data_IF_433442492405
#
_entry.id   IF_433442492405
#
_cell.length_a   1.000
_cell.length_b   1.000
_cell.length_c   1.000
_cell.angle_alpha   90.00
_cell.angle_beta   90.00
_cell.angle_gamma   90.00
#
_symmetry.space_group_name_H-M   'P 1'
#
loop_
_entity.id
_entity.type
_entity.pdbx_description
1 polymer ?
#
# COMPACT_ATOMS: atom_id res chain seq x y z
N UNK A 1 -24.38 -2.66 2.18
CA UNK A 1 -24.35 -1.44 3.72
C UNK A 1 -23.60 0.03 3.55
N UNK A 2 -23.92 0.85 4.34
CA UNK A 2 -22.84 2.16 4.19
C UNK A 2 -21.43 1.56 4.74
N UNK A 3 -20.18 1.58 4.19
CA UNK A 3 -19.13 1.86 5.01
C UNK A 3 -19.50 2.12 6.79
N UNK A 4 -19.52 1.47 7.46
CA UNK A 4 -19.27 1.79 8.94
C UNK A 4 -18.18 1.92 9.31
N UNK A 5 -17.44 3.11 9.70
CA UNK A 5 -16.27 3.12 10.40
C UNK A 5 -16.25 3.09 11.86
N UNK A 6 -16.00 2.24 12.69
CA UNK A 6 -15.91 2.42 14.23
C UNK A 6 -15.42 3.19 14.65
N UNK A 7 -15.89 4.02 15.52
CA UNK A 7 -15.56 4.99 16.37
C UNK A 7 -14.21 5.39 16.54
N UNK A 8 -13.66 4.18 17.50
CA UNK A 8 -11.85 3.85 17.65
C UNK A 8 -11.19 4.04 16.27
N UNK A 9 -11.68 3.77 15.29
CA UNK A 9 -10.81 3.80 13.62
C UNK A 9 -11.25 5.13 13.15
N UNK A 10 -12.25 6.30 14.00
CA UNK A 10 -12.15 7.67 13.40
C UNK A 10 -10.66 8.46 13.36
N UNK A 11 -10.10 8.92 14.44
CA UNK A 11 -8.97 9.40 14.72
C UNK A 11 -7.58 8.59 13.68
N UNK A 12 -7.49 7.20 13.10
CA UNK A 12 -6.85 6.78 12.12
C UNK A 12 -7.50 7.11 10.92
N UNK A 13 -8.77 7.27 10.95
CA UNK A 13 -9.04 8.03 9.43
C UNK A 13 -8.78 8.83 8.97
N UNK A 14 -8.86 10.33 10.09
CA UNK A 14 -8.28 11.48 10.07
C UNK A 14 -7.00 11.73 9.45
N UNK A 15 -6.04 10.63 10.46
CA UNK A 15 -4.94 10.74 10.47
C UNK A 15 -4.15 10.48 9.07
N UNK A 16 -4.96 9.84 8.36
CA UNK A 16 -4.58 8.82 7.20
C UNK A 16 -5.11 9.92 5.69
N UNK A 17 -6.54 10.92 6.25
CA UNK A 17 -6.49 11.64 4.97
C UNK A 17 -5.59 12.68 4.64
N UNK A 18 -5.63 13.05 6.45
CA UNK A 18 -4.41 13.81 6.45
C UNK A 18 -2.94 13.77 5.67
N UNK A 19 -1.86 12.57 5.75
CA UNK A 19 -1.06 11.81 5.22
C UNK A 19 -1.61 12.10 3.41
N UNK A 20 -2.57 11.64 3.31
CA UNK A 20 -2.89 11.88 1.99
C UNK A 20 -3.00 12.89 0.90
N UNK A 21 -3.99 14.15 1.83
CA UNK A 21 -3.44 15.33 1.28
C UNK A 21 -2.15 15.74 0.76
N UNK A 22 -1.59 15.36 1.77
CA UNK A 22 -0.14 16.00 2.33
C UNK A 22 1.05 15.00 1.11
N UNK A 23 0.62 14.36 0.55
CA UNK A 23 1.01 13.36 -0.48
C UNK A 23 0.87 13.89 -1.42
N UNK A 24 -0.79 14.40 -2.03
CA UNK A 24 -1.45 14.91 -3.00
C UNK A 24 -0.65 16.55 -3.67
N UNK A 25 -0.83 16.98 -2.33
CA UNK A 25 -0.06 18.21 -2.57
C UNK A 25 1.41 18.08 -2.73
N UNK A 26 2.30 17.40 -2.14
CA UNK A 26 3.94 16.75 -2.71
C UNK A 26 3.59 16.25 -4.41
N UNK A 27 2.40 15.56 -4.84
CA UNK A 27 2.44 15.33 -6.59
C UNK A 27 2.33 16.25 -6.77
N UNK A 28 1.08 17.48 -7.02
CA UNK A 28 1.11 18.64 -7.49
C UNK A 28 2.22 19.50 -7.68
N UNK A 29 3.77 19.54 -6.62
CA UNK A 29 4.33 20.10 -6.30
C UNK A 29 5.37 19.63 -7.26
N UNK A 30 5.79 20.18 -9.00
CA UNK A 30 6.45 19.27 -9.38
C UNK A 30 7.78 20.10 -9.87
N UNK A 31 7.80 21.30 -9.32
CA UNK A 31 8.73 22.22 -9.48
C UNK A 31 9.75 22.15 -8.43
N UNK A 32 9.59 21.07 -7.67
CA UNK A 32 10.62 21.02 -6.30
C UNK A 32 11.04 19.49 -6.62
N UNK A 33 12.32 19.38 -6.06
CA UNK A 33 13.05 17.67 -5.83
C UNK A 33 12.12 17.36 -4.74
N UNK A 34 11.79 16.13 -4.90
CA UNK A 34 11.54 15.55 -3.85
C UNK A 34 12.38 14.61 -2.72
N UNK A 35 12.46 15.09 -1.84
CA UNK A 35 13.60 14.16 -0.94
C UNK A 35 12.97 12.85 -0.87
N UNK A 36 14.41 12.18 -0.85
CA UNK A 36 13.88 10.96 -0.32
C UNK A 36 14.00 10.86 1.40
N UNK A 37 14.32 11.34 2.19
CA UNK A 37 14.19 11.59 3.39
C UNK A 37 12.26 12.01 3.74
N UNK A 38 11.94 12.97 2.64
CA UNK A 38 10.67 13.40 3.16
C UNK A 38 9.18 12.16 3.09
N UNK A 39 9.91 11.56 1.64
CA UNK A 39 9.28 10.28 1.42
C UNK A 39 9.29 8.94 2.50
N UNK A 40 10.36 8.93 2.99
CA UNK A 40 10.63 7.86 4.05
C UNK A 40 10.08 8.12 5.36
N UNK A 41 9.99 9.86 5.80
CA UNK A 41 9.23 10.11 6.91
C UNK A 41 7.86 9.27 6.89
N UNK A 42 7.27 10.30 5.54
CA UNK A 42 5.62 9.27 5.85
C UNK A 42 5.49 8.23 5.58
N UNK A 43 6.17 7.39 5.21
CA UNK A 43 6.03 6.05 5.14
C UNK A 43 6.43 5.39 6.83
N UNK A 44 7.44 5.74 7.24
CA UNK A 44 7.29 5.87 8.92
C UNK A 44 6.08 6.16 9.31
N UNK A 45 5.48 7.03 9.20
CA UNK A 45 3.94 7.53 9.74
C UNK A 45 3.09 6.72 9.58
N UNK A 46 3.10 6.71 8.13
CA UNK A 46 1.33 5.44 8.09
C UNK A 46 2.25 3.67 8.36
N UNK A 47 3.75 3.85 8.54
CA UNK A 47 3.56 2.45 9.03
C UNK A 47 3.04 2.45 10.72
N UNK A 48 3.19 3.23 11.42
CA UNK A 48 2.59 3.41 12.76
C UNK A 48 1.30 3.66 13.05
N UNK A 49 0.68 4.31 12.21
CA UNK A 49 -1.22 4.23 11.93
C UNK A 49 -1.32 2.70 11.54
N UNK A 50 -0.97 2.33 10.74
CA UNK A 50 -0.90 0.61 10.22
C UNK A 50 -1.10 -0.37 11.91
N UNK A 51 -0.15 -0.03 12.43
CA UNK A 51 0.23 -1.25 13.78
C UNK A 51 -1.02 -0.37 14.22
N UNK A 52 -1.18 0.90 14.97
CA UNK A 52 -2.63 1.52 15.63
C UNK A 52 -3.87 0.44 15.36
N UNK A 53 -3.80 0.50 14.29
CA UNK A 53 -4.54 0.03 13.05
C UNK A 53 -5.63 -1.32 13.44
N UNK A 54 -4.46 -2.32 13.20
CA UNK A 54 -4.35 -3.59 13.70
C UNK A 54 -4.34 -4.10 15.07
N UNK A 55 -3.65 -3.17 15.94
CA UNK A 55 -4.31 -3.03 17.91
C UNK A 55 -5.64 -3.18 18.03
N UNK A 56 -6.37 -2.23 16.97
CA UNK A 56 -7.72 -1.97 17.36
C UNK A 56 -8.47 -2.90 16.81
N UNK A 57 -8.47 -3.81 15.68
CA UNK A 57 -9.22 -4.74 14.79
C UNK A 57 -8.92 -5.83 15.66
N UNK A 58 -7.59 -6.36 16.35
CA UNK A 58 -7.47 -7.49 17.62
C UNK A 58 -8.39 -7.29 18.39
N UNK A 59 -8.75 -6.50 19.16
CA UNK A 59 -9.41 -6.03 20.40
C UNK A 59 -10.93 -6.15 19.99
N UNK A 60 -11.65 -5.65 18.79
CA UNK A 60 -12.48 -5.50 17.92
C UNK A 60 -13.51 -6.80 17.49
N UNK A 61 -12.59 -7.84 16.67
CA UNK A 61 -12.18 -8.89 16.44
C UNK A 61 -13.26 -8.68 14.81
N UNK A 62 -12.50 -7.64 14.72
CA UNK A 62 -13.11 -7.04 13.07
C UNK A 62 -11.87 -7.45 11.65
N UNK A 63 -12.75 -8.31 10.66
CA UNK A 63 -11.36 -8.68 9.84
C UNK A 63 -11.02 -7.05 8.98
N UNK A 64 -9.31 -7.25 8.70
CA UNK A 64 -8.31 -6.87 8.14
C UNK A 64 -9.03 -6.54 6.71
N UNK A 65 -9.54 -7.29 5.98
CA UNK A 65 -10.50 -7.08 4.97
C UNK A 65 -11.82 -6.86 5.03
N UNK A 66 -12.03 -5.83 6.04
CA UNK A 66 -13.65 -5.49 5.55
C UNK A 66 -13.54 -4.41 4.54
N UNK A 67 -14.62 -4.21 3.70
CA UNK A 67 -14.87 -2.79 2.88
C UNK A 67 -14.89 -1.73 3.65
N UNK A 68 -13.95 -0.75 4.06
CA UNK A 68 -14.14 0.09 4.74
C UNK A 68 -13.95 1.69 4.40
N UNK A 69 -13.76 2.48 4.71
CA UNK A 69 -13.90 3.72 4.58
C UNK A 69 -11.97 4.30 4.74
N UNK A 70 -11.65 3.76 5.78
CA UNK A 70 -10.35 3.52 6.35
C UNK A 70 -9.82 2.32 5.63
N UNK A 71 -9.30 1.42 5.17
CA UNK A 71 -9.26 1.09 3.88
C UNK A 71 -9.12 0.96 2.96
N UNK A 72 -9.87 1.82 2.47
CA UNK A 72 -10.06 2.61 0.94
C UNK A 72 -8.86 4.11 0.97
N UNK A 73 -8.97 4.33 1.99
CA UNK A 73 -8.16 5.76 1.92
C UNK A 73 -6.29 5.26 2.34
N UNK A 74 -6.40 4.19 3.54
CA UNK A 74 -4.83 3.08 2.99
C UNK A 74 -4.42 2.75 1.79
N UNK A 75 -5.26 2.37 0.58
CA UNK A 75 -5.04 1.77 -0.44
C UNK A 75 -4.52 2.75 -1.37
N UNK A 76 -5.26 3.95 -1.29
CA UNK A 76 -5.21 5.17 -1.68
C UNK A 76 -3.48 5.96 -1.73
N UNK A 77 -3.61 5.89 -0.12
CA UNK A 77 -1.54 5.97 0.26
C UNK A 77 -0.87 5.10 0.02
N UNK A 78 -0.91 3.98 0.15
CA UNK A 78 -0.19 2.97 -0.47
C UNK A 78 0.07 2.70 -1.71
N UNK A 79 -0.83 3.18 -2.40
CA UNK A 79 -0.69 3.18 -3.98
C UNK A 79 0.26 5.00 -4.29
N UNK A 80 0.05 6.15 -3.96
CA UNK A 80 0.65 6.85 -3.58
C UNK A 80 2.16 6.94 -3.31
N UNK A 81 2.58 6.31 -2.50
CA UNK A 81 3.74 6.17 -1.67
C UNK A 81 4.75 5.02 -2.84
N UNK A 82 3.80 4.24 -2.46
CA UNK A 82 4.93 3.01 -4.09
C UNK A 82 5.35 3.81 -5.01
N UNK A 83 4.49 5.12 -5.70
CA UNK A 83 5.08 6.03 -6.86
C UNK A 83 5.66 6.90 -6.47
N UNK A 84 5.87 7.28 -5.36
CA UNK A 84 6.80 8.18 -4.66
C UNK A 84 8.22 7.27 -4.27
N UNK A 85 7.96 6.43 -3.77
CA UNK A 85 9.25 5.49 -3.52
C UNK A 85 10.02 4.92 -5.00
N UNK A 86 9.45 5.05 -5.99
CA UNK A 86 9.85 4.94 -7.39
C UNK A 86 10.17 5.40 -7.78
N UNK A 87 9.67 7.16 -7.84
CA UNK A 87 9.92 8.48 -8.46
C UNK A 87 11.71 8.70 -7.53
N UNK A 88 11.74 8.91 -6.48
CA UNK A 88 12.76 8.66 -5.73
C UNK A 88 14.09 7.66 -6.00
N UNK A 89 13.72 6.83 -6.67
CA UNK A 89 14.82 5.91 -7.14
C UNK A 89 14.75 4.64 -5.99
N UNK A 90 13.97 4.78 -5.13
CA UNK A 90 14.43 3.27 -3.94
C UNK A 90 13.37 2.33 -4.81
N UNK A 91 13.60 1.58 -6.02
CA UNK A 91 12.77 0.75 -6.38
C UNK A 91 12.71 -0.75 -5.46
N UNK A 92 13.74 -0.68 -4.86
CA UNK A 92 13.95 -1.87 -4.10
C UNK A 92 13.52 -2.01 -2.98
N UNK A 93 13.02 -1.32 -2.58
CA UNK A 93 12.49 -1.32 -1.21
C UNK A 93 10.88 -1.60 -1.19
N UNK A 94 10.18 -2.17 -0.27
CA UNK A 94 8.99 -2.85 0.12
C UNK A 94 7.67 -1.94 -0.81
N UNK A 95 7.88 -1.16 0.25
CA UNK A 95 6.87 0.11 -0.01
C UNK A 95 6.89 0.19 -1.91
N UNK A 96 7.94 0.48 -2.54
CA UNK A 96 7.44 0.58 -4.30
C UNK A 96 6.77 -0.73 -4.74
N UNK A 97 6.48 -1.73 -4.06
CA UNK A 97 6.18 -3.05 -4.80
C UNK A 97 4.80 -2.97 -5.30
N UNK A 98 3.91 -1.73 -3.81
CA UNK A 98 2.26 -1.80 -3.60
C UNK A 98 1.61 -1.62 -4.89
N UNK A 99 1.88 -0.37 -5.47
CA UNK A 99 1.08 -0.52 -6.85
C UNK A 99 0.85 -0.98 -8.04
N UNK A 100 2.03 -1.67 -8.28
CA UNK A 100 2.41 -2.76 -9.52
C UNK A 100 1.37 -4.46 -8.44
N UNK A 101 1.43 -4.43 -7.10
CA UNK A 101 0.67 -5.59 -6.53
C UNK A 101 -0.80 -5.27 -6.53
N UNK A 102 -1.00 -4.05 -6.29
CA UNK A 102 -2.77 -3.47 -6.59
C UNK A 102 -3.28 -4.31 -8.03
N UNK A 103 -2.41 -3.26 -8.98
CA UNK A 103 -2.99 -3.64 -10.07
C UNK A 103 -2.96 -5.34 -10.66
N UNK A 104 -2.23 -5.73 -10.77
CA UNK A 104 -1.69 -7.41 -10.45
C UNK A 104 -2.96 -8.15 -10.07
N UNK A 105 -3.38 -7.72 -8.50
CA UNK A 105 -4.91 -8.28 -7.82
C UNK A 105 -5.92 -8.19 -8.78
N UNK A 106 -6.31 -6.82 -9.65
CA UNK A 106 -7.20 -6.65 -9.81
C UNK A 106 -6.99 -7.01 -11.38
N UNK A 107 -5.52 -7.71 -12.17
CA UNK A 107 -5.79 -8.11 -12.98
C UNK A 107 -6.47 -9.38 -13.08
N UNK A 108 -6.10 -10.26 -11.92
CA UNK A 108 -6.57 -11.40 -11.34
C UNK A 108 -8.12 -11.52 -10.96
N UNK A 109 -8.36 -10.72 -10.45
CA UNK A 109 -9.98 -10.63 -9.69
C UNK A 109 -10.59 -10.98 -11.53
N UNK A 110 -10.11 -9.65 -12.19
CA UNK A 110 -10.67 -10.10 -13.67
C UNK A 110 -10.49 -10.81 -14.59
N UNK A 111 -9.60 -11.75 -14.45
CA UNK A 111 -9.36 -13.21 -14.81
C UNK A 111 -10.30 -14.21 -14.43
N UNK A 112 -10.54 -13.93 -13.07
CA UNK A 112 -11.41 -14.86 -12.06
C UNK A 112 -12.35 -14.54 -12.87
N UNK A 113 -13.10 -13.28 -12.56
CA UNK A 113 -14.55 -12.86 -13.02
C UNK A 113 -14.72 -13.29 -14.45
N UNK A 114 -13.95 -13.64 -15.70
CA UNK A 114 -13.95 -13.93 -16.54
C UNK A 114 -14.35 -15.27 -17.05
N UNK A 115 -13.92 -16.09 -15.76
CA UNK A 115 -14.03 -17.58 -15.60
C UNK A 115 -13.32 -18.67 -16.80
N UNK A 116 -12.46 -17.65 -18.02
CA UNK A 116 -11.68 -19.07 -18.44
C UNK A 116 -10.50 -18.02 -19.09
N UNK A 117 -9.30 -18.83 -18.66
CA UNK A 117 -8.04 -18.71 -18.53
C UNK A 117 -7.26 -19.67 -18.49
N UNK A 118 -5.79 -19.73 -19.04
CA UNK A 118 -5.00 -20.80 -19.34
C UNK A 118 -3.56 -20.27 -18.94
N UNK A 119 -2.92 -21.51 -18.67
CA UNK A 119 -1.95 -21.30 -17.60
C UNK A 119 -0.52 -19.88 -18.56
N UNK A 120 -0.74 -20.23 -19.42
CA UNK A 120 0.51 -19.12 -20.28
C UNK A 120 -0.25 -17.77 -20.40
N UNK A 121 -1.37 -17.57 -20.37
CA UNK A 121 -1.67 -16.29 -19.52
C UNK A 121 -1.80 -16.08 -17.91
N UNK A 122 -1.47 -17.15 -17.23
CA UNK A 122 -1.24 -17.05 -16.00
C UNK A 122 0.41 -16.57 -15.14
N UNK A 123 1.25 -17.00 -15.99
CA UNK A 123 2.13 -17.74 -16.10
C UNK A 123 3.24 -15.57 -15.97
N UNK A 124 2.92 -15.21 -16.66
CA UNK A 124 3.52 -13.57 -16.29
C UNK A 124 3.01 -13.17 -14.94
N UNK A 125 1.63 -13.21 -14.20
CA UNK A 125 1.23 -12.82 -13.26
C UNK A 125 2.01 -13.43 -12.26
N UNK A 126 2.45 -14.74 -12.18
CA UNK A 126 3.25 -15.81 -11.14
C UNK A 126 4.75 -14.78 -11.49
N UNK A 127 5.30 -14.89 -12.77
CA UNK A 127 6.12 -14.55 -12.53
C UNK A 127 6.96 -13.27 -11.99
N UNK A 128 5.89 -12.25 -12.09
CA UNK A 128 6.06 -10.80 -11.70
C UNK A 128 5.89 -10.40 -9.82
N UNK A 129 4.53 -11.72 -9.06
CA UNK A 129 4.54 -11.91 -7.80
C UNK A 129 5.82 -12.59 -6.89
N UNK A 130 7.02 -13.37 -8.44
CA UNK A 130 7.75 -14.29 -7.73
C UNK A 130 8.87 -12.96 -7.38
N UNK A 131 9.31 -12.29 -8.57
CA UNK A 131 10.17 -10.90 -8.64
C UNK A 131 9.70 -9.87 -7.55
N UNK A 132 8.18 -9.53 -6.85
CA UNK A 132 7.99 -8.64 -6.02
C UNK A 132 7.97 -9.68 -4.83
N UNK A 133 8.32 -10.94 -4.44
CA UNK A 133 8.40 -11.52 -3.26
C UNK A 133 10.10 -11.50 -3.11
N UNK A 134 10.89 -11.48 -4.21
CA UNK A 134 12.21 -11.44 -3.79
C UNK A 134 12.45 -10.01 -3.84
N UNK A 135 12.13 -8.74 -3.94
CA UNK A 135 11.94 -7.26 -3.35
C UNK A 135 12.34 -6.92 -2.12
N UNK A 136 10.68 -7.75 -1.83
CA UNK A 136 10.48 -7.87 -0.12
C UNK A 136 11.68 -8.31 0.85
N UNK A 137 11.87 -9.61 0.43
CA UNK A 137 12.86 -10.15 0.87
C UNK A 137 14.23 -9.55 1.36
N UNK A 138 14.57 -9.50 0.10
CA UNK A 138 16.37 -8.64 0.15
C UNK A 138 15.94 -7.69 1.24
N UNK A 139 15.15 -6.52 1.20
CA UNK A 139 14.74 -5.65 1.59
C UNK A 139 14.48 -5.60 2.87
N UNK A 140 14.03 -6.52 3.70
CA UNK A 140 13.94 -7.41 5.11
C UNK A 140 15.24 -7.58 6.02
N UNK A 141 15.89 -8.73 4.83
CA UNK A 141 16.94 -8.92 4.84
C UNK A 141 18.15 -7.58 5.62
N UNK A 142 17.52 -6.91 4.06
CA UNK A 142 18.61 -5.61 4.18
C UNK A 142 18.85 -4.88 5.92
N UNK A 143 17.56 -4.78 6.14
CA UNK A 143 16.76 -4.05 7.32
C UNK A 143 17.37 -4.83 8.52
N UNK A 144 17.57 -5.87 8.58
CA UNK A 144 18.25 -6.54 9.80
C UNK A 144 19.84 -6.74 9.53
N UNK A 145 20.18 -6.32 9.05
CA UNK A 145 22.27 -5.98 8.94
C UNK A 145 22.20 -4.44 9.35
N UNK A 146 21.53 -3.85 9.89
CA UNK A 146 21.55 -2.52 10.48
C UNK A 146 20.67 -2.09 12.08
#
# INVERSE_FOLDING_TARGET
MPNRVSEEELPILESIINIRNRLQALKKDREHYIKSSAVTEIYDEVTELVKKLIEIRDQSAESPASDNRVNAVFDDVFQLLSLFFMAVGKNKESPATYAHLATLKQCLDHLNESGVYTIDELTPHKNRLMDMKRIINNDEENKRKF
#
